data_IF_194220243588
#
_entry.id   IF_194220243588
#
_cell.length_a   1.000
_cell.length_b   1.000
_cell.length_c   1.000
_cell.angle_alpha   90.00
_cell.angle_beta   90.00
_cell.angle_gamma   90.00
#
_symmetry.space_group_name_H-M   'P 1'
#
loop_
_entity.id
_entity.type
_entity.pdbx_description
1 polymer ?
#
# COMPACT_ATOMS: atom_id res chain seq x y z
N UNK A 1 7.44 -52.56 -12.91
CA UNK A 1 8.24 -52.62 -12.21
C UNK A 1 9.60 -52.06 -12.82
N UNK A 2 10.43 -51.17 -12.03
CA UNK A 2 11.36 -50.95 -12.55
C UNK A 2 11.67 -49.83 -13.19
N UNK A 3 12.76 -48.35 -13.21
CA UNK A 3 12.68 -47.85 -11.60
C UNK A 3 13.12 -46.59 -12.30
N UNK A 4 12.97 -46.37 -10.46
CA UNK A 4 13.00 -44.96 -9.97
C UNK A 4 14.31 -43.93 -10.34
N UNK A 5 14.66 -42.82 -10.98
CA UNK A 5 15.78 -41.91 -11.17
C UNK A 5 14.97 -40.23 -10.52
N UNK A 6 15.00 -39.85 -9.60
CA UNK A 6 14.47 -38.99 -9.21
C UNK A 6 15.95 -38.14 -9.30
N UNK A 7 15.76 -37.11 -10.68
CA UNK A 7 17.38 -36.15 -10.64
C UNK A 7 16.61 -35.06 -11.10
N UNK A 8 15.01 -34.71 -10.65
CA UNK A 8 14.42 -33.18 -11.24
C UNK A 8 15.36 -32.16 -11.18
N UNK A 9 16.02 -31.22 -11.78
CA UNK A 9 17.23 -30.51 -11.44
C UNK A 9 16.30 -29.37 -11.52
N UNK A 10 16.31 -29.05 -10.18
CA UNK A 10 16.15 -27.32 -9.64
C UNK A 10 16.13 -26.61 -10.52
N UNK A 11 15.54 -25.92 -11.08
CA UNK A 11 15.69 -24.69 -12.16
C UNK A 11 14.92 -23.72 -11.42
N UNK A 12 16.48 -22.85 -11.46
CA UNK A 12 16.00 -21.62 -10.86
C UNK A 12 15.69 -20.66 -11.89
N UNK A 13 14.72 -19.56 -11.35
CA UNK A 13 14.04 -18.42 -12.39
C UNK A 13 15.30 -17.22 -12.63
N UNK A 14 16.03 -16.49 -13.46
CA UNK A 14 16.91 -15.49 -13.71
C UNK A 14 16.46 -14.37 -14.37
N UNK A 15 16.44 -13.25 -14.16
CA UNK A 15 16.26 -12.32 -14.94
C UNK A 15 17.04 -11.97 -15.64
N UNK A 16 17.28 -11.37 -16.98
CA UNK A 16 18.36 -11.14 -18.02
C UNK A 16 18.26 -9.59 -18.34
N UNK A 17 19.05 -8.62 -17.67
CA UNK A 17 18.61 -6.97 -18.01
C UNK A 17 18.55 -6.56 -18.91
N UNK A 18 19.32 -7.15 -20.27
CA UNK A 18 19.07 -6.81 -21.37
C UNK A 18 18.08 -6.92 -22.07
N UNK A 19 17.43 -8.17 -22.19
CA UNK A 19 16.55 -8.45 -22.61
C UNK A 19 14.92 -8.51 -21.36
N UNK A 20 14.88 -8.18 -19.90
CA UNK A 20 14.08 -8.44 -19.19
C UNK A 20 13.21 -9.50 -19.47
N UNK A 21 13.89 -10.86 -19.93
CA UNK A 21 12.79 -11.96 -19.64
C UNK A 21 13.44 -12.38 -18.55
N UNK A 22 12.65 -13.50 -18.33
CA UNK A 22 13.22 -14.77 -16.97
C UNK A 22 13.86 -15.87 -17.95
N UNK A 23 15.09 -16.62 -17.35
CA UNK A 23 15.38 -17.77 -18.20
C UNK A 23 15.28 -19.01 -16.76
N UNK A 24 15.45 -20.19 -17.39
CA UNK A 24 15.97 -21.08 -16.62
C UNK A 24 17.11 -21.52 -16.60
N UNK A 25 17.92 -21.90 -15.08
CA UNK A 25 19.21 -22.05 -15.00
C UNK A 25 19.35 -22.86 -13.82
N UNK A 26 20.59 -23.34 -13.59
CA UNK A 26 20.92 -24.10 -12.28
C UNK A 26 20.56 -23.23 -11.14
N UNK A 27 20.18 -23.50 -9.83
CA UNK A 27 20.24 -22.70 -8.99
C UNK A 27 22.30 -22.76 -8.38
N UNK A 28 22.60 -23.26 -8.35
CA UNK A 28 24.14 -23.28 -8.01
C UNK A 28 25.02 -22.32 -8.88
N UNK A 29 24.41 -21.48 -9.73
CA UNK A 29 25.18 -20.71 -10.88
C UNK A 29 25.11 -19.34 -9.91
N UNK A 30 25.89 -18.62 -9.83
CA UNK A 30 26.48 -17.44 -9.15
C UNK A 30 25.59 -16.04 -9.82
N UNK A 31 24.92 -15.56 -9.74
CA UNK A 31 24.29 -14.11 -10.68
C UNK A 31 24.55 -13.08 -9.28
N UNK A 32 24.00 -11.79 -10.11
CA UNK A 32 23.87 -10.42 -9.25
C UNK A 32 22.19 -10.61 -8.84
N UNK A 33 22.27 -10.52 -7.92
CA UNK A 33 20.65 -9.79 -7.24
C UNK A 33 20.36 -8.83 -6.69
N UNK A 34 18.93 -8.32 -6.95
CA UNK A 34 18.78 -6.99 -6.32
C UNK A 34 17.26 -7.43 -5.29
N UNK A 35 16.99 -6.54 -4.53
CA UNK A 35 16.23 -6.55 -3.51
C UNK A 35 15.35 -5.52 -4.12
N UNK A 36 13.93 -6.38 -4.17
CA UNK A 36 12.44 -5.59 -4.20
C UNK A 36 11.53 -4.87 -3.08
N UNK A 37 11.40 -3.54 -2.94
CA UNK A 37 10.86 -3.27 -1.89
C UNK A 37 8.91 -3.68 -2.74
N UNK A 38 8.55 -4.58 -2.20
CA UNK A 38 7.49 -5.33 -2.43
C UNK A 38 6.58 -4.32 -1.65
N UNK A 39 5.46 -3.76 -2.06
CA UNK A 39 4.53 -2.93 -1.42
C UNK A 39 3.63 -3.81 -1.57
N UNK A 40 2.99 -4.38 -0.35
CA UNK A 40 1.68 -5.32 -0.51
C UNK A 40 0.81 -4.31 0.37
N UNK A 41 -0.96 -4.09 -0.39
CA UNK A 41 -1.90 -4.08 0.45
C UNK A 41 -2.42 -5.02 0.77
N UNK A 42 -3.14 -4.41 2.12
CA UNK A 42 -3.92 -5.18 3.27
C UNK A 42 -5.07 -4.88 3.94
N UNK A 43 -6.12 -5.44 3.21
CA UNK A 43 -7.44 -4.89 3.70
C UNK A 43 -7.48 -5.53 5.31
N UNK A 44 -8.04 -4.58 6.02
CA UNK A 44 -8.19 -5.15 7.39
C UNK A 44 -9.61 -4.74 8.06
N UNK A 45 -10.40 -5.66 8.27
CA UNK A 45 -12.24 -5.21 8.66
C UNK A 45 -12.57 -5.52 10.01
N UNK A 46 -12.04 -4.00 10.45
CA UNK A 46 -12.11 -3.87 11.81
C UNK A 46 -12.28 -1.83 12.01
N UNK A 47 -13.73 -1.83 12.75
CA UNK A 47 -13.88 -0.69 12.74
C UNK A 47 -13.30 0.14 13.78
N UNK A 48 -12.58 1.36 13.62
CA UNK A 48 -11.99 2.24 13.86
C UNK A 48 -12.02 3.79 13.54
N UNK A 49 -11.72 4.53 14.44
CA UNK A 49 -11.65 5.84 14.25
C UNK A 49 -10.28 5.96 13.49
N UNK A 50 -10.07 6.87 12.58
CA UNK A 50 -8.48 6.92 11.92
C UNK A 50 -7.41 7.28 13.16
N UNK A 51 -7.12 7.71 14.25
CA UNK A 51 -6.50 7.30 14.97
C UNK A 51 -6.13 6.41 15.57
N UNK A 52 -7.66 5.59 15.59
CA UNK A 52 -7.38 4.23 16.07
C UNK A 52 -6.72 3.56 15.41
N UNK A 53 -7.39 3.61 13.80
CA UNK A 53 -6.59 2.47 12.63
C UNK A 53 -5.04 2.85 12.76
N UNK A 54 -4.34 4.21 12.93
CA UNK A 54 -3.18 4.27 12.65
C UNK A 54 -2.43 3.69 14.03
N UNK A 55 -2.96 4.25 14.92
CA UNK A 55 -1.92 3.14 16.48
C UNK A 55 -2.10 1.52 16.08
N UNK A 56 -2.99 1.09 15.62
CA UNK A 56 -3.60 -0.22 15.39
C UNK A 56 -1.86 -1.00 14.45
N UNK A 57 -2.17 -0.08 13.43
CA UNK A 57 -1.44 -0.29 12.22
C UNK A 57 0.22 -0.48 12.85
N UNK A 58 0.54 1.15 13.48
CA UNK A 58 1.34 1.25 13.73
C UNK A 58 2.38 -0.01 15.18
N UNK A 59 1.23 -0.43 15.72
CA UNK A 59 1.68 -1.87 16.82
C UNK A 59 1.66 -3.11 16.56
N UNK A 60 1.46 -2.81 14.82
CA UNK A 60 1.76 -4.36 14.08
C UNK A 60 3.30 -3.99 13.41
N UNK A 61 3.75 -2.80 13.93
CA UNK A 61 5.44 -2.08 12.50
C UNK A 61 4.76 -2.48 11.18
N UNK A 62 3.56 -1.29 10.64
CA UNK A 62 2.87 -1.06 9.74
C UNK A 62 2.15 0.04 9.55
N UNK A 63 1.77 0.75 8.78
CA UNK A 63 1.60 2.47 9.15
C UNK A 63 0.18 1.96 8.08
N UNK A 64 -0.70 2.85 7.48
CA UNK A 64 -1.82 3.29 7.14
C UNK A 64 -1.07 3.52 5.57
N UNK A 65 -2.14 2.77 4.36
CA UNK A 65 -1.39 2.77 2.99
C UNK A 65 -1.17 4.53 2.57
N UNK A 66 -0.02 4.38 1.96
CA UNK A 66 -0.28 5.89 1.58
C UNK A 66 -0.60 5.35 -0.29
N UNK A 67 -1.00 6.36 -1.08
CA UNK A 67 -1.45 6.17 -2.23
C UNK A 67 -0.84 7.35 -3.37
N UNK A 68 0.52 7.07 -3.33
CA UNK A 68 1.71 8.60 -3.87
C UNK A 68 1.77 8.45 -5.29
N UNK A 69 1.03 7.44 -5.76
CA UNK A 69 0.65 7.49 -7.75
C UNK A 69 -0.45 6.73 -8.54
N UNK A 70 -0.38 6.96 -9.69
CA UNK A 70 -1.54 6.25 -9.94
C UNK A 70 -1.59 4.44 -9.68
N UNK A 71 -0.38 3.95 -10.15
CA UNK A 71 -0.15 2.85 -10.32
C UNK A 71 -0.31 2.33 -8.91
N UNK A 72 -0.27 2.75 -7.47
CA UNK A 72 0.15 2.25 -6.52
C UNK A 72 -1.76 2.21 -6.42
N UNK A 73 -2.32 3.63 -6.42
CA UNK A 73 -3.84 3.85 -6.33
C UNK A 73 -4.72 2.62 -7.11
N UNK A 74 -4.22 2.68 -8.48
CA UNK A 74 -4.93 0.99 -8.83
C UNK A 74 -5.26 -0.29 -8.57
N UNK A 75 -3.56 -0.30 -7.93
CA UNK A 75 -3.41 -1.75 -7.36
C UNK A 75 -4.31 -1.56 -5.66
N UNK A 76 -4.53 -0.84 -5.26
CA UNK A 76 -5.38 -0.40 -3.72
C UNK A 76 -6.54 -1.18 -4.25
N UNK A 77 -6.78 -0.02 -4.94
CA UNK A 77 -8.37 -0.03 -5.52
C UNK A 77 -8.94 -1.36 -5.74
N UNK A 78 -7.60 -2.18 -6.87
CA UNK A 78 -8.43 -3.48 -6.88
C UNK A 78 -8.10 -4.88 -5.42
N UNK A 79 -7.20 -3.89 -4.20
CA UNK A 79 -7.47 -4.57 -2.86
C UNK A 79 -8.43 -3.90 -2.35
N UNK A 80 -9.79 -2.99 -2.40
CA UNK A 80 -10.54 -2.73 -1.56
C UNK A 80 -12.02 -2.89 -2.05
N UNK A 81 -11.74 -4.04 -3.42
CA UNK A 81 -13.29 -4.82 -3.99
C UNK A 81 -14.03 -5.76 -3.00
N UNK A 82 -12.88 -5.85 -1.58
CA UNK A 82 -13.48 -6.72 -1.00
C UNK A 82 -14.22 -5.78 0.47
N UNK A 83 -13.76 -4.73 0.39
CA UNK A 83 -14.35 -3.92 1.26
C UNK A 83 -16.02 -4.02 1.60
N UNK A 84 -16.68 -4.30 3.10
CA UNK A 84 -17.75 -4.17 3.11
C UNK A 84 -18.28 -2.72 2.93
N UNK A 85 -17.64 -1.32 3.53
CA UNK A 85 -18.17 -0.62 3.50
C UNK A 85 -17.73 0.88 2.17
N UNK A 86 -18.08 2.05 1.69
CA UNK A 86 -18.18 2.91 0.95
C UNK A 86 -16.64 3.51 0.72
N UNK A 87 -16.23 3.61 2.17
CA UNK A 87 -14.57 4.06 2.09
C UNK A 87 -14.33 3.05 3.54
N UNK A 88 -12.50 3.40 3.13
CA UNK A 88 -12.02 3.06 4.03
C UNK A 88 -10.93 3.92 4.70
N UNK A 89 -10.15 3.81 5.57
CA UNK A 89 -9.02 4.46 5.84
C UNK A 89 -7.23 4.62 5.36
N UNK A 90 -6.78 5.79 4.91
CA UNK A 90 -5.44 5.45 4.45
C UNK A 90 -4.54 6.32 5.14
N UNK A 91 -3.69 6.83 5.07
CA UNK A 91 -2.41 7.20 5.47
C UNK A 91 -2.80 8.76 5.56
N UNK A 92 -3.64 9.36 4.50
CA UNK A 92 -3.77 10.47 4.23
C UNK A 92 -4.21 11.88 5.17
N UNK A 93 -3.08 12.78 5.40
CA UNK A 93 -3.67 14.01 6.90
C UNK A 93 -3.32 14.92 6.16
N UNK A 94 -4.38 16.18 6.72
CA UNK A 94 -4.42 17.51 6.32
C UNK A 94 -4.45 18.22 7.98
N UNK A 95 -2.94 18.60 7.65
CA UNK A 95 -2.23 19.64 8.81
C UNK A 95 -1.70 20.63 8.20
N UNK A 96 -1.41 21.90 9.23
CA UNK A 96 -1.12 22.66 8.77
C UNK A 96 -1.20 23.68 7.45
N UNK A 97 -2.18 23.46 6.91
CA UNK A 97 -2.56 23.95 5.54
C UNK A 97 -2.18 23.24 4.54
N UNK A 98 -1.62 21.99 4.90
CA UNK A 98 -1.55 21.11 3.42
C UNK A 98 -1.30 19.72 4.07
N UNK A 99 -2.00 18.85 2.12
CA UNK A 99 -2.00 17.34 2.76
C UNK A 99 -0.46 16.61 2.47
N UNK A 100 -0.80 15.20 3.37
CA UNK A 100 0.70 14.75 3.75
C UNK A 100 0.61 13.54 4.00
N UNK A 101 1.26 12.17 3.56
CA UNK A 101 1.30 10.74 4.13
C UNK A 101 1.38 10.88 5.37
N UNK A 102 1.40 9.61 6.32
CA UNK A 102 1.93 9.66 7.44
C UNK A 102 2.70 8.84 7.32
N UNK A 103 3.30 8.18 6.28
CA UNK A 103 4.46 7.61 6.00
C UNK A 103 5.49 8.28 5.73
N UNK A 104 5.17 9.36 5.29
CA UNK A 104 5.80 10.27 4.68
C UNK A 104 6.44 10.23 3.25
N UNK A 105 5.61 9.68 2.43
CA UNK A 105 5.99 9.61 0.85
C UNK A 105 5.23 10.79 0.68
N UNK A 106 5.95 11.11 -1.00
CA UNK A 106 5.56 12.25 -1.45
C UNK A 106 4.53 12.26 -1.87
N UNK A 107 3.37 13.41 -2.16
CA UNK A 107 2.04 13.63 -2.19
C UNK A 107 2.38 13.93 -4.24
N UNK A 108 1.69 12.56 -4.73
CA UNK A 108 1.62 13.41 -6.38
C UNK A 108 0.43 14.08 -6.73
N UNK A 109 0.50 15.56 -6.76
CA UNK A 109 -0.77 16.31 -7.02
C UNK A 109 -1.25 15.81 -7.99
N UNK A 110 -0.84 15.34 -9.04
CA UNK A 110 -1.35 15.10 -10.40
C UNK A 110 -2.01 13.99 -10.36
N UNK A 111 -2.22 12.98 -9.38
CA UNK A 111 -3.60 11.79 -9.24
C UNK A 111 -4.38 12.58 -8.17
N UNK A 112 -4.21 13.32 -7.50
CA UNK A 112 -5.28 13.96 -6.27
C UNK A 112 -5.81 15.16 -7.16
N UNK A 113 -5.36 16.37 -8.13
CA UNK A 113 -6.11 17.21 -8.65
C UNK A 113 -7.09 16.27 -9.78
N UNK A 114 -7.12 14.98 -10.09
CA UNK A 114 -8.62 14.66 -10.75
C UNK A 114 -8.61 14.16 -10.30
N UNK A 115 -8.83 13.56 -8.81
CA UNK A 115 -9.74 13.14 -7.93
C UNK A 115 -10.83 14.52 -7.24
N UNK A 116 -10.44 15.93 -7.28
CA UNK A 116 -11.38 16.88 -7.00
C UNK A 116 -10.98 17.12 -5.65
N UNK A 117 -9.46 16.70 -4.93
CA UNK A 117 -9.49 17.55 -3.62
C UNK A 117 -8.95 19.04 -3.91
N UNK A 118 -10.14 19.52 -2.99
CA UNK A 118 -9.74 20.98 -2.97
C UNK A 118 -8.62 20.99 -2.45
N UNK A 119 -7.99 21.98 -2.73
CA UNK A 119 -6.65 22.76 -2.12
C UNK A 119 -6.72 23.48 -0.92
N UNK A 120 -8.15 23.51 -0.09
CA UNK A 120 -8.34 23.82 1.12
C UNK A 120 -9.64 23.26 1.45
N UNK A 121 -10.02 22.61 2.29
CA UNK A 121 -10.79 22.44 2.72
C UNK A 121 -11.95 23.71 2.96
N UNK A 122 -13.79 23.48 3.27
CA UNK A 122 -13.71 24.72 3.56
C UNK A 122 -13.63 25.25 4.89
N UNK A 123 -13.99 26.97 4.84
CA UNK A 123 -13.82 27.47 6.18
C UNK A 123 -14.46 27.55 7.20
N UNK A 124 -15.44 26.54 7.77
CA UNK A 124 -16.64 25.89 8.78
C UNK A 124 -15.84 24.76 9.10
N UNK A 125 -14.79 24.29 8.96
CA UNK A 125 -13.82 23.14 9.60
C UNK A 125 -12.17 23.21 9.92
N UNK A 126 -11.96 24.75 10.03
CA UNK A 126 -10.52 25.08 10.46
C UNK A 126 -10.78 24.86 11.82
N UNK A 127 -12.14 24.09 12.88
CA UNK A 127 -11.37 24.04 14.50
C UNK A 127 -10.78 23.05 14.68
N UNK A 128 -9.52 22.95 15.00
CA UNK A 128 -8.32 22.39 15.58
C UNK A 128 -8.85 20.90 16.51
N UNK A 129 -8.28 19.86 15.24
CA UNK A 129 -7.42 18.53 15.42
C UNK A 129 -6.70 18.33 14.09
N UNK A 130 -5.25 17.97 14.68
CA UNK A 130 -4.81 17.73 13.31
C UNK A 130 -4.61 16.96 11.60
N UNK A 131 -5.73 15.77 12.49
CA UNK A 131 -5.86 15.01 11.10
C UNK A 131 -7.54 14.55 11.34
N UNK A 132 -8.27 15.56 11.12
CA UNK A 132 -9.86 15.40 11.03
C UNK A 132 -10.20 15.80 9.81
N UNK A 133 -9.73 15.38 8.77
CA UNK A 133 -10.83 15.37 7.19
C UNK A 133 -11.29 14.64 6.55
N UNK A 134 -11.14 13.27 7.91
CA UNK A 134 -12.68 12.49 7.36
C UNK A 134 -13.49 12.14 8.65
N UNK A 135 -13.61 12.97 9.31
CA UNK A 135 -14.65 12.25 10.70
C UNK A 135 -15.65 13.30 10.66
N UNK A 136 -16.41 12.97 9.79
CA UNK A 136 -17.98 12.97 9.64
C UNK A 136 -19.04 11.72 9.10
N UNK A 137 -17.94 10.73 9.41
CA UNK A 137 -19.21 9.06 9.55
C UNK A 137 -18.19 8.80 10.91
N UNK A 138 -19.23 8.68 11.52
CA UNK A 138 -18.51 7.10 13.13
C UNK A 138 -18.55 5.72 12.49
N UNK A 139 -17.52 5.12 12.78
CA UNK A 139 -17.42 3.86 12.53
C UNK A 139 -17.17 3.00 11.41
N UNK A 140 -16.15 3.63 10.39
CA UNK A 140 -15.76 3.06 9.20
C UNK A 140 -14.67 1.70 10.07
N UNK A 141 -15.21 0.86 8.93
CA UNK A 141 -15.18 -0.92 9.55
C UNK A 141 -13.39 -0.96 8.55
N UNK A 142 -12.93 -0.58 8.22
CA UNK A 142 -11.94 -0.73 6.85
C UNK A 142 -10.42 0.02 7.05
N UNK A 143 -9.76 -0.67 7.18
CA UNK A 143 -8.35 -0.17 7.18
C UNK A 143 -7.45 -0.55 6.12
N UNK A 144 -6.21 0.02 5.19
CA UNK A 144 -5.59 -0.37 4.46
C UNK A 144 -4.41 -0.52 4.68
N UNK A 145 -3.74 -1.44 4.96
CA UNK A 145 -2.59 -0.98 5.41
C UNK A 145 -1.06 -1.36 4.28
N UNK A 146 0.06 -0.64 4.30
CA UNK A 146 1.02 -1.27 3.28
C UNK A 146 1.83 -2.17 4.59
N UNK A 147 2.70 -3.28 3.73
CA UNK A 147 3.57 -4.24 3.94
C UNK A 147 4.58 -4.40 2.83
N UNK A 148 5.70 -4.32 3.63
CA UNK A 148 7.26 -4.24 3.19
C UNK A 148 7.67 -5.84 3.12
N UNK A 149 7.58 -7.02 1.81
CA UNK A 149 7.82 -8.38 2.16
C UNK A 149 9.03 -8.50 1.02
N UNK A 150 10.15 -8.93 1.99
CA UNK A 150 11.24 -9.18 1.67
C UNK A 150 12.01 -9.20 0.13
#
# INVERSE_FOLDING_TARGET
MRPFSAFESEGCAFLRPSSKKLHDRYCTDKYAFFCMNILEFVLVLRNETWEGALEYCQKQNNDLASLSSLNIMEYALGKITQAETEYVWTGLCFLAGDWFWVTGDDLDHTVWSKTGLSQCPPRELRLSKPCKYTAKKPDQQILLVTRAIV
#
